data_IF_314160232418
#
_entry.id   IF_314160232418
#
_cell.length_a   1.000
_cell.length_b   1.000
_cell.length_c   1.000
_cell.angle_alpha   90.00
_cell.angle_beta   90.00
_cell.angle_gamma   90.00
#
_symmetry.space_group_name_H-M   'P 1'
#
loop_
_entity.id
_entity.type
_entity.pdbx_description
1 polymer ?
#
# COMPACT_ATOMS: atom_id res chain seq x y z
N UNK A 1 -8.51 -29.35 22.21
CA UNK A 1 -8.11 -29.61 20.68
C UNK A 1 -8.43 -28.23 20.26
N UNK A 2 -8.33 -27.33 19.20
CA UNK A 2 -8.84 -26.07 18.94
C UNK A 2 -9.79 -26.96 17.80
N UNK A 3 -10.81 -26.83 17.82
CA UNK A 3 -12.00 -27.56 16.65
C UNK A 3 -11.95 -26.32 15.52
N UNK A 4 -11.81 -26.72 14.15
CA UNK A 4 -11.58 -25.63 13.02
C UNK A 4 -12.37 -25.56 11.92
N UNK A 5 -13.00 -24.86 11.57
CA UNK A 5 -14.11 -24.56 10.68
C UNK A 5 -13.10 -24.90 9.09
N UNK A 6 -13.62 -25.95 8.71
CA UNK A 6 -12.63 -26.48 7.74
C UNK A 6 -13.94 -26.53 6.62
N UNK A 7 -15.22 -27.38 7.07
CA UNK A 7 -15.79 -27.97 6.28
C UNK A 7 -17.10 -26.90 6.01
N UNK A 8 -17.78 -26.09 5.01
CA UNK A 8 -18.34 -25.40 5.32
C UNK A 8 -19.97 -25.76 4.99
N UNK A 9 -20.16 -26.94 4.76
CA UNK A 9 -21.77 -27.86 5.23
C UNK A 9 -21.67 -28.05 6.86
N UNK A 10 -20.70 -28.36 7.85
CA UNK A 10 -20.73 -28.56 8.86
C UNK A 10 -20.51 -27.39 9.76
N UNK A 11 -20.62 -26.24 9.32
CA UNK A 11 -19.77 -24.90 10.01
C UNK A 11 -20.96 -24.38 10.84
N UNK A 12 -22.21 -24.93 10.94
CA UNK A 12 -23.36 -24.66 11.62
C UNK A 12 -23.37 -25.39 13.44
N UNK A 13 -23.21 -26.75 12.73
CA UNK A 13 -23.36 -27.61 13.97
C UNK A 13 -21.73 -27.26 14.83
N UNK A 14 -21.12 -26.76 13.94
CA UNK A 14 -19.31 -27.15 14.80
C UNK A 14 -19.86 -25.53 15.66
N UNK A 15 -20.15 -24.72 15.16
CA UNK A 15 -20.35 -23.31 15.40
C UNK A 15 -21.03 -23.50 17.21
N UNK A 16 -22.45 -24.22 16.81
CA UNK A 16 -23.10 -24.78 18.56
C UNK A 16 -22.48 -25.22 18.81
N UNK A 17 -21.52 -26.67 19.08
CA UNK A 17 -21.06 -27.32 19.51
C UNK A 17 -19.70 -26.63 20.22
N UNK A 18 -19.45 -25.93 19.19
CA UNK A 18 -17.65 -25.53 19.87
C UNK A 18 -17.67 -24.16 19.37
N UNK A 19 -18.48 -23.11 20.14
CA UNK A 19 -18.47 -21.73 19.87
C UNK A 19 -17.16 -20.76 19.63
N UNK A 20 -16.23 -21.67 20.38
CA UNK A 20 -14.68 -20.89 20.56
C UNK A 20 -13.94 -21.04 19.15
N UNK A 21 -14.23 -22.06 18.19
CA UNK A 21 -14.24 -22.05 16.40
C UNK A 21 -13.85 -20.48 15.77
N UNK A 22 -15.22 -19.89 16.29
CA UNK A 22 -15.24 -18.53 15.95
C UNK A 22 -13.93 -17.13 15.93
N UNK A 23 -13.18 -17.89 17.06
CA UNK A 23 -12.12 -17.23 17.58
C UNK A 23 -10.46 -17.67 17.08
N UNK A 24 -10.89 -18.85 16.42
CA UNK A 24 -9.35 -19.17 15.82
C UNK A 24 -8.98 -19.01 15.10
N UNK A 25 -7.78 -18.64 14.41
CA UNK A 25 -6.74 -18.08 13.51
C UNK A 25 -7.16 -18.57 12.34
N UNK A 26 -7.03 -19.97 12.36
CA UNK A 26 -7.07 -21.33 11.49
C UNK A 26 -8.77 -21.05 10.69
N UNK A 27 -9.28 -20.94 11.88
CA UNK A 27 -11.22 -20.70 11.50
C UNK A 27 -11.11 -19.70 10.62
N UNK A 28 -10.48 -18.07 10.65
CA UNK A 28 -10.92 -16.98 10.15
C UNK A 28 -9.83 -17.07 9.03
N UNK A 29 -8.61 -17.99 8.71
CA UNK A 29 -8.43 -18.27 7.61
C UNK A 29 -8.82 -18.86 6.38
N UNK A 30 -9.25 -20.05 7.11
CA UNK A 30 -10.49 -20.86 6.26
C UNK A 30 -11.96 -20.63 5.78
N UNK A 31 -12.17 -19.78 6.75
CA UNK A 31 -13.38 -19.12 6.14
C UNK A 31 -13.13 -18.28 4.98
N UNK A 32 -12.31 -17.05 5.33
CA UNK A 32 -11.92 -16.22 4.01
C UNK A 32 -11.85 -17.34 3.09
N UNK A 33 -10.73 -18.42 2.61
CA UNK A 33 -10.46 -18.84 1.57
C UNK A 33 -11.62 -19.60 1.40
N UNK A 34 -12.83 -20.11 1.58
CA UNK A 34 -13.63 -20.90 1.52
C UNK A 34 -14.41 -19.96 0.41
N UNK A 35 -14.75 -18.54 1.58
CA UNK A 35 -15.85 -17.34 0.45
C UNK A 35 -14.96 -17.10 0.05
N UNK A 36 -13.75 -16.63 -0.17
CA UNK A 36 -13.50 -15.73 -1.73
C UNK A 36 -13.28 -16.82 -2.62
N UNK A 37 -13.72 -18.19 -2.89
CA UNK A 37 -14.43 -18.66 -3.87
C UNK A 37 -15.46 -19.57 -4.26
N UNK A 38 -16.07 -19.27 -3.53
CA UNK A 38 -17.36 -19.72 -3.59
C UNK A 38 -18.29 -18.81 -4.65
N UNK A 39 -18.79 -19.38 -5.44
CA UNK A 39 -19.77 -18.88 -6.08
C UNK A 39 -21.08 -19.18 -5.62
N UNK A 40 -21.31 -19.62 -4.74
CA UNK A 40 -22.86 -19.85 -3.90
C UNK A 40 -22.92 -19.44 -2.86
N UNK A 41 -23.92 -18.64 -2.77
CA UNK A 41 -24.58 -17.62 -1.23
C UNK A 41 -24.82 -18.46 -0.39
N UNK A 42 -24.52 -19.94 -0.30
CA UNK A 42 -25.67 -20.68 0.60
C UNK A 42 -24.77 -20.75 1.71
N UNK A 43 -23.00 -21.08 1.81
CA UNK A 43 -22.13 -20.93 2.72
C UNK A 43 -22.12 -19.80 3.35
N UNK A 44 -22.04 -18.41 3.12
CA UNK A 44 -21.86 -17.25 3.93
C UNK A 44 -23.19 -16.71 4.30
N UNK A 45 -24.27 -17.55 3.96
CA UNK A 45 -25.93 -17.23 4.81
C UNK A 45 -25.76 -18.31 6.13
N UNK A 46 -25.31 -19.76 5.74
CA UNK A 46 -25.17 -20.53 7.08
C UNK A 46 -23.97 -19.93 8.17
N UNK A 47 -22.98 -19.77 7.50
CA UNK A 47 -22.08 -18.58 8.18
C UNK A 47 -22.73 -17.36 9.11
N UNK A 48 -23.49 -16.88 8.76
CA UNK A 48 -23.82 -15.48 9.29
C UNK A 48 -25.33 -15.83 10.09
N UNK A 49 -26.05 -16.98 10.30
CA UNK A 49 -26.98 -17.47 10.84
C UNK A 49 -26.11 -18.09 12.26
N UNK A 50 -25.26 -19.16 12.16
CA UNK A 50 -24.56 -19.66 12.80
C UNK A 50 -23.76 -18.40 13.78
N UNK A 51 -23.20 -17.94 13.04
CA UNK A 51 -22.00 -16.78 13.98
C UNK A 51 -23.20 -15.91 15.04
N UNK A 52 -24.26 -15.34 13.86
CA UNK A 52 -25.55 -14.22 14.38
C UNK A 52 -25.10 -14.12 15.98
N UNK A 53 -25.41 -15.05 16.62
CA UNK A 53 -25.39 -14.73 18.43
C UNK A 53 -24.22 -14.78 18.95
N UNK A 54 -23.00 -14.62 18.53
CA UNK A 54 -21.84 -14.78 19.26
C UNK A 54 -21.14 -13.08 18.59
N UNK A 55 -21.96 -12.65 17.10
CA UNK A 55 -21.33 -11.63 16.70
C UNK A 55 -21.23 -10.31 17.81
N UNK A 56 -22.42 -10.07 18.62
CA UNK A 56 -21.66 -8.65 19.59
C UNK A 56 -20.35 -9.40 20.21
N UNK A 57 -20.06 -10.46 20.93
CA UNK A 57 -18.80 -10.74 21.44
C UNK A 57 -17.42 -10.74 20.63
N UNK A 58 -17.79 -10.97 19.13
CA UNK A 58 -16.88 -11.43 17.63
C UNK A 58 -16.47 -9.91 17.73
N UNK A 59 -17.32 -8.71 18.07
CA UNK A 59 -16.50 -7.30 17.59
C UNK A 59 -15.91 -7.07 18.32
N UNK A 60 -15.45 -7.48 19.51
CA UNK A 60 -14.70 -7.05 20.67
C UNK A 60 -13.89 -8.65 20.76
N UNK A 61 -13.47 -9.01 19.98
CA UNK A 61 -12.05 -9.73 19.80
C UNK A 61 -11.04 -9.56 18.36
N UNK A 62 -10.30 -9.36 18.14
CA UNK A 62 -9.41 -9.53 17.04
C UNK A 62 -10.08 -10.90 16.15
N UNK A 63 -9.92 -11.79 16.32
CA UNK A 63 -9.88 -13.06 15.06
C UNK A 63 -11.26 -13.16 14.96
N UNK A 64 -12.67 -12.79 15.98
CA UNK A 64 -13.65 -12.79 15.60
C UNK A 64 -14.17 -11.67 14.52
N UNK A 65 -13.24 -10.65 14.74
CA UNK A 65 -13.70 -9.44 13.91
C UNK A 65 -13.23 -10.11 12.52
N UNK A 66 -12.04 -10.71 12.33
CA UNK A 66 -11.86 -11.57 10.78
C UNK A 66 -12.98 -12.19 10.24
N UNK A 67 -12.96 -12.66 10.93
CA UNK A 67 -14.38 -13.38 10.61
C UNK A 67 -16.00 -12.41 10.01
N UNK A 68 -16.32 -11.74 10.44
CA UNK A 68 -17.00 -10.67 10.31
C UNK A 68 -16.47 -10.24 9.11
N UNK A 69 -15.41 -9.59 9.03
CA UNK A 69 -15.08 -8.68 7.63
C UNK A 69 -14.65 -9.53 6.77
N UNK A 70 -14.76 -10.88 6.32
CA UNK A 70 -15.05 -11.89 5.74
C UNK A 70 -16.43 -11.92 5.35
N UNK A 71 -17.31 -11.94 6.23
CA UNK A 71 -18.67 -11.92 5.79
C UNK A 71 -19.30 -10.46 4.99
N UNK A 72 -18.38 -9.35 5.35
CA UNK A 72 -18.45 -8.20 4.55
C UNK A 72 -18.17 -8.47 3.65
N UNK A 73 -16.72 -9.01 3.09
CA UNK A 73 -15.88 -8.68 1.95
C UNK A 73 -16.87 -9.41 0.77
N UNK A 74 -17.18 -10.85 1.38
CA UNK A 74 -17.77 -11.53 -0.05
C UNK A 74 -19.33 -11.33 0.45
N UNK A 75 -19.94 -11.47 1.50
CA UNK A 75 -20.85 -11.80 1.74
C UNK A 75 -22.17 -10.83 1.10
N UNK A 76 -23.38 -11.53 0.84
CA UNK A 76 -24.73 -10.68 -0.08
C UNK A 76 -25.06 -9.63 0.89
N UNK A 77 -25.90 -8.39 0.27
CA UNK A 77 -26.12 -7.09 0.83
C UNK A 77 -26.91 -7.73 2.16
N UNK A 78 -27.63 -8.68 2.04
CA UNK A 78 -28.29 -8.53 3.41
C UNK A 78 -27.66 -9.62 4.77
N UNK A 79 -26.63 -9.99 4.29
CA UNK A 79 -25.98 -10.64 5.15
C UNK A 79 -24.52 -9.10 6.04
N UNK A 80 -24.67 -8.26 4.83
CA UNK A 80 -23.62 -7.10 4.99
C UNK A 80 -24.54 -6.32 5.92
N UNK A 81 -25.37 -5.85 5.78
CA UNK A 81 -26.24 -4.46 6.39
C UNK A 81 -26.74 -5.95 7.83
N UNK A 82 -26.79 -6.63 7.88
CA UNK A 82 -27.05 -7.97 9.12
C UNK A 82 -25.79 -7.54 10.13
N UNK A 83 -24.77 -7.48 9.73
CA UNK A 83 -23.25 -7.19 10.09
C UNK A 83 -22.87 -6.08 10.70
N UNK A 84 -23.61 -5.08 9.65
CA UNK A 84 -23.90 -3.75 10.23
C UNK A 84 -24.56 -3.25 11.19
N UNK A 85 -25.71 -3.56 11.76
CA UNK A 85 -26.78 -3.78 12.27
C UNK A 85 -25.99 -4.09 13.79
N UNK A 86 -25.39 -4.95 13.58
CA UNK A 86 -24.76 -5.83 15.06
C UNK A 86 -23.13 -4.56 15.35
N UNK A 87 -22.84 -4.32 14.46
CA UNK A 87 -21.63 -3.28 14.35
C UNK A 87 -22.02 -1.98 14.63
N UNK A 88 -23.56 -1.29 14.58
CA UNK A 88 -23.89 -0.05 14.97
C UNK A 88 -24.37 -0.18 16.47
N UNK A 89 -25.19 -1.43 16.65
CA UNK A 89 -25.79 -1.76 18.08
C UNK A 89 -24.27 -1.80 19.11
N UNK A 90 -23.57 -2.17 18.78
CA UNK A 90 -22.32 -2.82 19.57
C UNK A 90 -21.25 -1.61 19.66
N UNK A 91 -20.44 -0.92 19.31
CA UNK A 91 -19.81 -0.15 18.73
C UNK A 91 -20.33 1.27 18.55
N UNK A 92 -21.77 1.94 18.50
CA UNK A 92 -22.06 3.48 18.64
C UNK A 92 -21.72 4.19 19.32
N UNK A 93 -21.05 4.22 20.53
CA UNK A 93 -20.47 4.88 21.51
C UNK A 93 -18.97 5.56 20.34
N UNK A 94 -17.91 3.89 20.05
CA UNK A 94 -17.08 4.05 19.13
C UNK A 94 -17.28 5.39 17.56
N UNK A 95 -17.86 4.68 17.43
CA UNK A 95 -18.44 5.45 16.08
C UNK A 95 -19.07 6.62 16.37
N UNK A 96 -19.27 7.12 17.54
CA UNK A 96 -19.61 8.52 18.21
C UNK A 96 -18.17 9.30 18.67
N UNK A 97 -17.00 8.55 18.57
CA UNK A 97 -15.81 8.91 19.35
C UNK A 97 -15.82 9.54 20.77
N UNK A 98 -17.25 8.40 21.52
CA UNK A 98 -17.10 8.71 22.95
C UNK A 98 -16.84 7.39 23.78
N UNK A 99 -16.14 7.03 23.04
CA UNK A 99 -15.28 6.07 23.56
C UNK A 99 -14.05 5.57 22.91
N UNK A 100 -13.21 5.01 23.44
CA UNK A 100 -11.95 4.21 22.61
C UNK A 100 -11.79 2.69 22.43
N UNK A 101 -11.59 2.10 21.86
CA UNK A 101 -11.45 0.82 21.75
C UNK A 101 -10.03 0.12 22.05
N UNK A 102 -10.20 -0.89 22.86
CA UNK A 102 -8.14 -1.11 23.69
C UNK A 102 -7.50 -1.17 22.20
N UNK A 103 -6.11 -0.91 22.27
CA UNK A 103 -5.18 -1.08 21.16
C UNK A 103 -4.95 -1.90 20.40
N UNK A 104 -5.07 -3.25 20.64
CA UNK A 104 -5.09 -4.10 20.30
C UNK A 104 -6.41 -5.13 19.18
N UNK A 105 -7.02 -3.71 19.16
CA UNK A 105 -8.91 -4.43 18.39
C UNK A 105 -8.69 -2.96 17.41
N UNK A 106 -7.61 -1.91 17.55
CA UNK A 106 -7.96 -0.57 16.56
C UNK A 106 -7.60 -1.36 15.11
N UNK A 107 -6.69 -1.76 14.50
CA UNK A 107 -6.77 -1.86 13.40
C UNK A 107 -7.45 -3.61 12.99
N UNK A 108 -8.06 -4.44 13.49
CA UNK A 108 -9.04 -5.47 13.13
C UNK A 108 -10.43 -4.98 13.22
N UNK A 109 -10.83 -4.33 14.41
CA UNK A 109 -12.10 -2.95 14.16
C UNK A 109 -11.86 -2.00 12.89
N UNK A 110 -11.15 -1.38 12.65
CA UNK A 110 -10.80 -0.81 11.69
C UNK A 110 -10.70 -0.68 10.72
N UNK A 111 -10.54 -1.89 9.90
CA UNK A 111 -10.84 -2.62 8.46
C UNK A 111 -12.06 -3.63 8.71
N UNK A 112 -13.22 -3.89 9.75
CA UNK A 112 -14.06 -3.78 9.20
C UNK A 112 -14.91 -2.39 9.14
N UNK A 113 -15.06 -1.69 9.50
CA UNK A 113 -15.30 -0.24 8.93
C UNK A 113 -15.01 -0.08 7.86
N UNK A 114 -14.04 0.24 7.32
CA UNK A 114 -13.27 0.13 6.50
C UNK A 114 -13.98 -0.61 5.26
N UNK A 115 -14.72 -1.58 5.72
CA UNK A 115 -14.99 -2.97 4.21
C UNK A 115 -16.64 -2.36 4.62
N UNK A 116 -16.94 -2.48 5.68
CA UNK A 116 -18.19 -1.62 5.88
C UNK A 116 -18.89 -0.61 4.53
N UNK A 117 -17.93 0.40 4.50
CA UNK A 117 -17.77 1.64 3.61
C UNK A 117 -17.55 0.86 2.90
N UNK A 118 -16.66 0.35 2.17
CA UNK A 118 -16.48 -0.06 1.30
C UNK A 118 -17.60 -1.03 -0.19
N UNK A 119 -18.42 -1.40 0.85
CA UNK A 119 -19.54 -2.02 -0.03
C UNK A 119 -20.49 -1.72 -0.24
N UNK A 120 -20.19 -0.62 -1.50
CA UNK A 120 -20.94 0.23 -2.47
C UNK A 120 -22.51 0.03 -2.70
N UNK A 121 -22.30 -1.45 -2.90
CA UNK A 121 -23.61 -2.25 -3.86
C UNK A 121 -24.48 -2.44 -2.58
N UNK A 122 -24.31 -2.21 -0.75
CA UNK A 122 -25.12 -2.21 -0.04
C UNK A 122 -25.58 -1.13 0.23
N UNK A 123 -27.08 -1.18 -0.31
CA UNK A 123 -28.04 0.27 0.39
C UNK A 123 -28.55 0.09 1.49
N UNK A 124 -28.63 -1.27 2.45
CA UNK A 124 -29.05 -1.75 3.34
C UNK A 124 -29.10 -0.27 4.71
N UNK A 125 -30.12 0.07 5.40
CA UNK A 125 -30.52 0.93 6.28
C UNK A 125 -29.35 1.15 7.56
N UNK A 126 -28.56 -0.08 8.08
CA UNK A 126 -27.58 -0.26 8.85
C UNK A 126 -26.95 0.95 8.54
N UNK A 127 -25.76 0.25 7.59
CA UNK A 127 -24.60 0.55 7.10
C UNK A 127 -25.03 1.78 6.42
N UNK A 128 -26.28 2.62 5.86
CA UNK A 128 -26.23 4.16 5.83
C UNK A 128 -25.76 5.14 6.98
N UNK A 129 -26.49 4.37 8.14
CA UNK A 129 -26.79 4.86 9.42
C UNK A 129 -25.30 4.84 9.70
N UNK A 130 -24.63 4.03 9.50
CA UNK A 130 -23.10 3.98 10.11
C UNK A 130 -22.11 5.03 9.37
N UNK A 131 -22.59 5.28 8.00
CA UNK A 131 -22.41 6.50 6.88
C UNK A 131 -22.29 7.71 7.45
N UNK A 132 -23.29 7.75 7.94
CA UNK A 132 -24.42 9.49 8.16
C UNK A 132 -23.65 9.85 9.53
N UNK A 133 -23.59 8.49 10.10
CA UNK A 133 -22.63 9.21 11.52
C UNK A 133 -21.30 9.42 11.86
N UNK A 134 -20.73 8.51 10.87
CA UNK A 134 -19.33 9.39 10.13
C UNK A 134 -19.04 10.46 9.65
N UNK A 135 -20.16 10.99 8.77
CA UNK A 135 -20.38 11.82 7.72
C UNK A 135 -20.59 13.37 8.98
N UNK A 136 -21.35 12.99 10.48
CA UNK A 136 -21.56 13.71 11.08
C UNK A 136 -20.72 14.07 12.41
N UNK A 137 -19.88 13.65 12.42
CA UNK A 137 -18.45 13.87 13.03
C UNK A 137 -17.40 15.15 12.66
N UNK A 138 -17.13 16.09 13.35
CA UNK A 138 -16.03 16.79 13.67
C UNK A 138 -14.64 16.21 12.77
N UNK A 139 -14.68 17.37 11.90
CA UNK A 139 -13.43 16.59 10.85
C UNK A 139 -12.23 16.25 11.96
N UNK A 140 -11.80 17.27 13.28
CA UNK A 140 -10.96 16.53 14.41
C UNK A 140 -11.21 15.44 15.05
N UNK A 141 -12.09 14.66 15.12
CA UNK A 141 -12.64 13.58 16.14
C UNK A 141 -12.14 13.45 14.86
N UNK A 142 -12.70 12.64 13.61
CA UNK A 142 -12.39 11.60 12.75
C UNK A 142 -10.93 11.16 12.14
N UNK A 143 -10.25 12.19 12.32
CA UNK A 143 -8.74 12.60 12.00
C UNK A 143 -8.21 11.84 13.43
N UNK A 144 -8.94 12.10 14.75
CA UNK A 144 -7.84 12.53 15.47
C UNK A 144 -8.44 10.71 16.72
N UNK A 145 -9.50 9.78 15.16
CA UNK A 145 -9.65 8.33 16.13
C UNK A 145 -9.13 7.28 15.50
N UNK A 146 -7.74 6.49 15.98
CA UNK A 146 -7.04 5.62 14.85
C UNK A 146 -8.21 4.69 14.50
N UNK A 147 -8.90 4.08 15.08
CA UNK A 147 -10.15 3.09 14.49
C UNK A 147 -10.41 3.19 13.22
N UNK A 148 -11.21 4.91 13.85
CA UNK A 148 -12.36 5.25 12.18
C UNK A 148 -11.29 5.85 11.01
N UNK A 149 -10.22 6.20 11.40
CA UNK A 149 -9.11 6.50 10.11
C UNK A 149 -9.41 5.77 8.57
N UNK A 150 -9.80 4.59 8.72
CA UNK A 150 -9.74 3.70 7.41
C UNK A 150 -10.76 3.82 6.70
N UNK A 151 -12.19 3.82 7.55
CA UNK A 151 -13.54 4.39 6.95
C UNK A 151 -13.51 5.64 6.70
N UNK A 152 -12.47 6.85 7.49
CA UNK A 152 -12.90 7.70 6.71
C UNK A 152 -12.05 8.20 5.23
N UNK A 153 -10.78 7.72 5.37
CA UNK A 153 -10.08 7.50 3.98
C UNK A 153 -11.25 6.79 2.69
N UNK A 154 -11.90 6.23 2.67
CA UNK A 154 -12.91 5.56 2.07
C UNK A 154 -14.14 6.25 1.88
N UNK A 155 -14.96 7.28 2.87
CA UNK A 155 -15.93 8.18 2.57
C UNK A 155 -15.24 9.43 1.68
N UNK A 156 -13.94 9.96 2.63
CA UNK A 156 -13.28 10.76 1.50
C UNK A 156 -13.08 10.50 -0.10
N UNK A 157 -12.83 9.42 -0.49
CA UNK A 157 -12.43 9.09 -1.77
C UNK A 157 -14.03 9.41 -2.67
N UNK A 158 -14.83 9.05 -2.16
CA UNK A 158 -16.58 8.71 -2.06
C UNK A 158 -16.76 9.77 -2.45
N UNK A 159 -16.65 10.90 -1.60
CA UNK A 159 -17.66 11.85 -1.75
C UNK A 159 -16.86 13.51 -1.71
N UNK A 160 -16.70 14.08 -2.84
CA UNK A 160 -15.79 15.19 -2.57
C UNK A 160 -16.19 15.99 -1.98
N UNK A 161 -17.04 16.65 -1.55
CA UNK A 161 -17.62 17.65 -0.92
C UNK A 161 -17.03 17.63 0.86
N UNK A 162 -17.13 16.11 0.89
CA UNK A 162 -16.97 15.70 2.52
C UNK A 162 -15.38 16.01 2.60
N UNK A 163 -14.45 15.13 1.44
CA UNK A 163 -13.43 15.11 1.35
C UNK A 163 -12.80 17.02 1.38
N UNK A 164 -13.41 17.88 0.54
CA UNK A 164 -13.38 19.07 0.08
C UNK A 164 -13.05 19.68 2.14
N UNK A 165 -14.49 19.20 2.74
CA UNK A 165 -14.33 19.70 4.32
C UNK A 165 -13.33 19.21 5.47
N UNK A 166 -13.06 17.94 5.30
CA UNK A 166 -12.25 17.28 5.72
C UNK A 166 -10.42 17.72 5.62
N UNK A 167 -10.18 17.16 4.02
CA UNK A 167 -8.79 17.84 4.01
C UNK A 167 -8.47 18.93 4.22
N UNK A 168 -9.24 20.14 4.12
CA UNK A 168 -8.57 21.57 4.31
C UNK A 168 -8.56 22.29 5.24
N UNK A 169 -9.39 21.35 6.14
CA UNK A 169 -9.57 21.77 8.05
C UNK A 169 -8.45 21.33 8.32
N UNK A 170 -7.86 22.82 9.24
CA UNK A 170 -6.12 23.03 10.19
C UNK A 170 -6.41 21.68 11.12
N UNK A 171 -7.42 21.77 11.58
CA UNK A 171 -7.49 20.99 13.09
C UNK A 171 -7.26 19.42 13.02
N UNK A 172 -8.21 19.27 11.69
CA UNK A 172 -8.19 17.57 11.24
C UNK A 172 -6.73 16.99 10.89
N UNK A 173 -5.85 17.82 10.28
CA UNK A 173 -4.68 17.47 10.23
C UNK A 173 -3.83 17.62 11.24
N UNK A 174 -3.68 18.61 12.83
CA UNK A 174 -3.54 18.80 14.14
C UNK A 174 -3.54 17.03 14.36
N UNK A 175 -4.89 16.95 14.65
CA UNK A 175 -5.21 15.31 15.10
C UNK A 175 -4.74 14.05 14.67
N UNK A 176 -4.46 14.52 12.83
CA UNK A 176 -3.75 13.25 12.35
C UNK A 176 -2.60 13.08 12.78
N UNK A 177 -1.85 14.42 12.39
CA UNK A 177 -0.32 14.35 13.45
C UNK A 177 -0.16 13.76 14.29
N UNK A 178 -1.53 14.26 15.48
CA UNK A 178 -0.88 13.46 16.68
C UNK A 178 -1.28 11.93 16.63
N UNK A 179 -1.89 11.50 15.88
CA UNK A 179 -2.48 10.53 16.27
C UNK A 179 -0.75 9.25 15.27
N UNK A 180 -0.39 10.14 14.48
CA UNK A 180 0.72 9.53 13.65
C UNK A 180 2.14 9.27 14.54
N UNK A 181 2.25 10.20 15.40
CA UNK A 181 3.04 10.27 16.48
C UNK A 181 3.08 9.30 17.54
N UNK A 182 2.03 8.14 17.53
CA UNK A 182 1.88 7.06 18.87
C UNK A 182 2.24 6.16 17.80
N UNK A 183 3.12 5.55 18.20
CA UNK A 183 3.78 3.94 17.45
C UNK A 183 2.90 2.98 16.84
N UNK A 184 2.06 2.39 18.14
CA UNK A 184 1.01 1.65 17.95
C UNK A 184 0.18 2.04 16.68
N UNK A 185 -0.22 3.43 16.09
CA UNK A 185 -1.20 3.57 14.63
C UNK A 185 -0.50 3.34 13.66
N UNK A 186 0.75 3.47 13.63
CA UNK A 186 1.72 3.52 12.45
C UNK A 186 1.12 2.56 11.18
N UNK A 187 0.76 1.33 11.70
CA UNK A 187 0.08 0.51 10.53
C UNK A 187 -1.31 1.20 9.91
N UNK A 188 -2.19 1.63 11.04
CA UNK A 188 -3.18 2.10 10.55
C UNK A 188 -3.07 3.44 9.57
N UNK A 189 -2.00 4.34 10.23
CA UNK A 189 -1.84 5.29 9.65
C UNK A 189 -1.17 5.33 8.45
N UNK A 190 -0.40 4.18 7.84
CA UNK A 190 0.55 3.81 6.73
C UNK A 190 -1.00 3.60 5.76
N UNK A 191 -1.22 2.27 6.05
CA UNK A 191 -3.26 2.03 5.59
C UNK A 191 -3.97 3.36 5.01
N UNK A 192 -4.25 4.18 6.36
CA UNK A 192 -4.69 5.60 5.48
C UNK A 192 -4.48 6.34 4.28
N UNK A 193 -3.11 6.65 4.52
CA UNK A 193 -2.63 7.25 3.40
C UNK A 193 -2.39 6.34 2.59
N UNK A 194 -2.14 5.08 2.55
CA UNK A 194 -2.35 4.03 0.90
C UNK A 194 -3.64 4.17 0.00
N UNK A 195 -4.85 4.34 1.34
CA UNK A 195 -6.19 4.45 0.76
C UNK A 195 -6.14 5.51 -0.05
N UNK A 196 -5.75 7.03 0.37
CA UNK A 196 -6.18 8.14 -0.16
C UNK A 196 -5.08 8.48 -1.27
N UNK A 197 -4.07 7.43 -1.55
CA UNK A 197 -3.36 8.06 -2.58
C UNK A 197 -3.58 6.29 -3.77
N UNK A 198 -4.27 5.33 -3.63
CA UNK A 198 -4.77 4.78 -4.39
C UNK A 198 -5.29 4.65 -5.95
N UNK A 199 -5.44 3.92 -6.63
CA UNK A 199 -5.56 4.51 -7.85
C UNK A 199 -7.13 4.62 -7.89
N UNK A 200 -7.94 3.88 -7.13
CA UNK A 200 -9.81 4.39 -7.18
C UNK A 200 -9.35 6.26 -7.12
N UNK A 201 -8.73 6.27 -6.47
CA UNK A 201 -8.07 7.93 -5.83
C UNK A 201 -7.72 8.89 -7.04
N UNK A 202 -7.34 8.11 -7.70
CA UNK A 202 -6.43 8.81 -8.55
C UNK A 202 -6.91 9.00 -10.24
N UNK A 203 -8.30 8.44 -10.48
CA UNK A 203 -9.15 8.97 -11.52
C UNK A 203 -9.59 10.31 -11.71
N UNK A 204 -8.91 11.07 -10.62
CA UNK A 204 -9.26 12.36 -10.40
C UNK A 204 -8.17 13.52 -9.94
N UNK A 205 -7.69 14.10 -11.03
CA UNK A 205 -6.70 14.82 -10.68
C UNK A 205 -6.72 16.03 -9.66
N UNK A 206 -7.79 16.00 -9.40
CA UNK A 206 -8.09 17.47 -8.24
C UNK A 206 -8.61 16.46 -6.56
N UNK A 207 -8.80 15.30 -6.59
CA UNK A 207 -8.65 14.49 -5.61
C UNK A 207 -7.58 14.02 -5.42
N UNK A 208 -6.83 13.67 -6.45
CA UNK A 208 -5.38 13.51 -6.06
C UNK A 208 -4.64 14.61 -5.54
N UNK A 209 -4.61 15.59 -5.67
CA UNK A 209 -4.06 16.98 -5.53
C UNK A 209 -4.68 17.19 -3.82
N UNK A 210 -5.72 17.53 -3.95
CA UNK A 210 -6.31 17.27 -2.30
C UNK A 210 -5.61 16.20 -1.38
N UNK A 211 -5.84 15.09 -1.65
CA UNK A 211 -5.36 14.49 -0.75
C UNK A 211 -3.43 13.71 -0.47
N UNK A 212 -3.47 14.64 -1.50
CA UNK A 212 -1.64 14.53 -1.35
C UNK A 212 -1.02 15.81 -0.43
N UNK A 213 -1.26 16.58 -1.15
CA UNK A 213 -1.46 17.85 0.04
C UNK A 213 -1.99 17.90 1.62
N UNK A 214 -3.13 17.05 1.79
CA UNK A 214 -3.51 17.24 3.00
C UNK A 214 -2.48 16.32 4.06
N UNK A 215 -2.04 14.99 3.04
CA UNK A 215 -0.67 14.28 3.84
C UNK A 215 0.85 14.85 3.83
N UNK A 216 0.77 15.90 2.80
CA UNK A 216 2.40 16.57 2.68
C UNK A 216 1.97 17.63 3.98
N UNK A 217 1.04 18.09 4.28
CA UNK A 217 0.83 19.46 5.12
C UNK A 217 0.89 18.74 6.35
N UNK A 218 0.18 17.35 6.67
CA UNK A 218 -0.10 17.48 7.90
C UNK A 218 1.26 16.77 8.69
N UNK A 219 2.75 16.33 7.82
CA UNK A 219 3.92 16.29 8.12
C UNK A 219 5.00 17.33 7.58
N UNK A 220 4.23 18.56 7.28
CA UNK A 220 5.15 19.41 6.94
C UNK A 220 6.38 19.65 7.72
N UNK A 221 5.85 20.37 9.26
CA UNK A 221 7.32 20.32 10.15
C UNK A 221 8.42 19.36 10.09
N UNK A 222 7.67 17.81 9.86
CA UNK A 222 9.26 16.50 9.88
C UNK A 222 10.13 16.99 8.77
N UNK A 223 9.56 18.09 7.53
CA UNK A 223 9.96 17.96 6.70
C UNK A 223 10.76 19.17 6.03
N UNK A 224 10.83 20.20 7.73
CA UNK A 224 11.99 21.02 8.04
C UNK A 224 13.08 20.64 7.67
N UNK A 225 14.54 21.34 7.51
CA UNK A 225 15.85 21.45 7.46
C UNK A 225 16.26 20.91 8.46
N UNK A 226 15.86 21.35 9.70
CA UNK A 226 16.45 21.26 10.83
C UNK A 226 15.39 20.59 11.95
N UNK A 227 14.45 19.75 11.27
CA UNK A 227 13.67 18.89 11.93
C UNK A 227 14.49 17.89 12.83
N UNK A 228 13.84 17.94 14.37
CA UNK A 228 14.46 16.77 15.17
C UNK A 228 14.46 15.42 14.77
N UNK A 229 13.12 15.22 14.42
CA UNK A 229 12.52 13.92 13.75
C UNK A 229 12.38 14.04 12.07
N UNK A 230 12.90 13.17 11.69
CA UNK A 230 12.14 12.44 10.07
C UNK A 230 10.70 12.11 9.75
N UNK A 231 10.00 12.03 8.54
CA UNK A 231 8.68 11.52 8.53
C UNK A 231 8.85 10.33 8.33
N UNK A 232 8.04 9.48 8.45
CA UNK A 232 7.80 8.09 8.13
C UNK A 232 8.33 7.91 6.36
N UNK A 233 9.37 7.11 6.40
CA UNK A 233 9.81 6.92 5.14
C UNK A 233 8.85 5.68 3.93
N UNK A 234 7.53 4.87 4.70
CA UNK A 234 6.95 4.50 4.07
C UNK A 234 5.59 5.63 3.45
N UNK A 235 4.99 6.40 4.40
CA UNK A 235 4.39 7.67 3.84
C UNK A 235 5.37 8.66 2.93
N UNK A 236 6.54 8.79 2.93
CA UNK A 236 7.27 9.92 1.84
C UNK A 236 7.51 9.36 0.53
N UNK A 237 7.29 7.51 0.68
CA UNK A 237 7.48 7.06 -0.67
C UNK A 237 6.23 6.83 -1.14
N UNK A 238 5.47 6.77 -0.48
CA UNK A 238 3.71 7.10 -0.71
C UNK A 238 3.46 8.46 -1.80
N UNK A 239 3.59 9.59 -0.81
CA UNK A 239 3.55 10.71 -1.79
C UNK A 239 4.63 10.56 -3.07
N UNK A 240 5.49 9.99 -2.95
CA UNK A 240 6.74 10.03 -4.06
C UNK A 240 5.86 9.74 -5.12
N UNK A 241 5.34 7.98 -4.76
CA UNK A 241 4.98 7.23 -5.95
C UNK A 241 3.64 8.01 -6.75
N UNK A 242 3.15 7.78 -5.34
CA UNK A 242 1.32 8.52 -5.85
C UNK A 242 0.86 9.74 -5.63
N UNK A 243 1.72 10.58 -5.25
CA UNK A 243 1.50 11.81 -4.58
C UNK A 243 0.80 12.61 -6.25
N UNK A 244 0.15 13.82 -6.25
CA UNK A 244 0.13 15.06 -7.17
C UNK A 244 1.62 15.09 -7.69
N UNK A 245 1.64 15.72 -8.79
CA UNK A 245 2.92 16.27 -9.26
C UNK A 245 3.40 17.58 -8.69
N UNK A 246 2.56 18.14 -8.05
CA UNK A 246 2.91 19.38 -7.38
C UNK A 246 3.02 19.30 -6.01
N UNK A 247 2.26 18.06 -5.07
CA UNK A 247 3.22 17.69 -4.13
C UNK A 247 4.54 16.52 -3.83
N UNK A 248 5.01 16.16 -5.07
CA UNK A 248 5.74 15.30 -5.59
C UNK A 248 7.44 16.38 -5.72
N UNK A 249 6.85 17.84 -6.56
CA UNK A 249 7.37 19.12 -6.47
C UNK A 249 8.10 19.38 -5.22
N UNK A 250 6.82 19.72 -3.99
CA UNK A 250 7.15 19.83 -3.04
C UNK A 250 7.98 19.14 -1.81
N UNK A 251 7.83 17.98 -2.16
CA UNK A 251 8.52 17.37 -1.22
C UNK A 251 10.12 17.30 -1.97
N UNK A 252 10.24 17.17 -3.06
CA UNK A 252 11.75 17.43 -4.01
C UNK A 252 12.35 18.62 -3.14
N UNK A 253 11.66 19.45 -2.85
CA UNK A 253 12.62 20.74 -2.81
C UNK A 253 12.83 20.34 -1.09
N UNK A 254 11.75 20.04 -0.56
CA UNK A 254 12.04 20.11 1.28
C UNK A 254 13.08 19.16 1.19
N UNK A 255 13.16 17.99 0.30
CA UNK A 255 14.25 16.72 0.49
C UNK A 255 15.48 17.85 0.26
N UNK A 256 15.55 18.53 -0.94
CA UNK A 256 16.58 19.11 -1.13
C UNK A 256 17.60 19.41 -0.33
N UNK A 257 16.47 20.30 1.03
CA UNK A 257 17.22 21.43 1.69
C UNK A 257 17.78 20.24 2.95
N UNK A 258 17.29 19.25 3.20
CA UNK A 258 17.94 18.72 4.38
C UNK A 258 19.61 18.30 4.55
N UNK A 259 20.15 18.49 5.37
CA UNK A 259 21.34 18.74 5.70
C UNK A 259 22.23 17.29 5.57
N UNK A 260 21.27 16.52 5.35
CA UNK A 260 21.95 14.79 6.17
C UNK A 260 21.39 14.02 4.66
N UNK A 261 20.33 14.19 3.52
CA UNK A 261 19.76 13.82 2.45
C UNK A 261 21.01 12.69 2.09
N UNK A 262 22.11 13.73 1.54
CA UNK A 262 23.22 12.90 0.89
C UNK A 262 23.24 11.63 1.45
N UNK A 263 23.51 11.64 2.31
CA UNK A 263 23.87 10.67 3.95
C UNK A 263 22.51 9.43 4.16
N UNK A 264 21.45 9.89 3.98
CA UNK A 264 20.65 9.02 4.11
C UNK A 264 20.01 8.29 2.99
N UNK A 265 20.52 8.75 1.85
CA UNK A 265 20.23 8.70 0.02
C UNK A 265 21.05 7.41 -0.20
N UNK A 266 22.24 6.87 0.39
CA UNK A 266 22.96 5.93 0.41
C UNK A 266 22.26 4.84 1.04
N UNK A 267 21.37 5.16 1.56
CA UNK A 267 20.47 3.82 2.39
C UNK A 267 19.37 3.47 1.14
N UNK A 268 18.90 2.23 1.18
CA UNK A 268 17.54 1.78 0.05
C UNK A 268 16.75 2.51 -0.06
N UNK A 269 15.67 2.67 1.18
CA UNK A 269 14.67 3.74 1.07
C UNK A 269 15.10 4.83 0.64
N UNK A 270 15.59 5.65 1.23
CA UNK A 270 15.62 7.08 0.59
C UNK A 270 16.30 7.40 -0.74
N UNK A 271 17.06 6.29 -1.31
CA UNK A 271 17.42 6.11 -2.68
C UNK A 271 16.07 5.79 -3.70
N UNK A 272 15.20 5.03 -3.21
CA UNK A 272 13.83 4.66 -3.65
C UNK A 272 13.03 5.77 -3.86
N UNK A 273 12.61 6.84 -2.45
CA UNK A 273 12.13 8.12 -2.29
C UNK A 273 12.29 8.86 -3.89
N UNK A 274 13.77 9.03 -3.50
CA UNK A 274 14.61 10.19 -4.66
C UNK A 274 14.09 10.00 -6.04
N UNK A 275 14.91 8.24 -6.27
CA UNK A 275 13.89 7.80 -7.52
C UNK A 275 12.72 8.22 -7.92
N UNK A 276 11.75 7.86 -7.34
CA UNK A 276 10.12 8.28 -7.34
C UNK A 276 9.83 9.28 -7.61
N UNK A 277 10.41 10.58 -6.88
CA UNK A 277 10.50 12.05 -7.14
C UNK A 277 11.32 12.13 -8.44
N UNK A 278 12.15 12.08 -8.51
CA UNK A 278 13.66 12.31 -10.10
C UNK A 278 12.47 11.85 -11.26
N UNK A 279 12.08 10.60 -11.20
CA UNK A 279 11.06 9.83 -12.85
C UNK A 279 9.98 11.21 -13.01
N UNK A 280 9.00 11.27 -11.72
CA UNK A 280 7.87 11.56 -11.74
C UNK A 280 7.97 13.28 -11.65
N UNK A 281 8.88 14.10 -11.78
CA UNK A 281 8.81 15.39 -11.66
C UNK A 281 9.19 15.88 -13.29
N UNK A 282 7.84 16.36 -13.79
CA UNK A 282 7.39 16.35 -15.74
C UNK A 282 8.74 17.99 -15.92
N UNK A 283 8.58 19.01 -14.94
CA UNK A 283 10.00 19.84 -15.02
C UNK A 283 11.17 19.59 -14.71
N UNK A 284 12.06 19.29 -14.94
CA UNK A 284 13.56 19.22 -14.84
C UNK A 284 13.99 20.19 -13.89
N UNK A 285 13.94 21.58 -13.84
CA UNK A 285 14.37 22.43 -13.29
C UNK A 285 13.84 21.89 -11.68
N UNK A 286 12.90 21.62 -11.31
CA UNK A 286 12.52 21.27 -9.95
C UNK A 286 13.24 20.20 -9.42
N UNK A 287 13.73 19.43 -10.27
CA UNK A 287 14.89 18.29 -9.79
C UNK A 287 15.79 18.69 -9.42
N UNK A 288 16.48 19.31 -9.69
CA UNK A 288 17.82 19.68 -10.24
C UNK A 288 18.46 20.17 -8.65
N UNK A 289 18.14 20.83 -7.65
CA UNK A 289 18.72 20.64 -6.31
C UNK A 289 18.98 19.76 -5.80
N UNK A 290 17.88 18.55 -5.73
CA UNK A 290 17.75 17.17 -5.18
C UNK A 290 19.12 16.34 -6.17
N UNK A 291 18.79 16.63 -6.93
CA UNK A 291 20.13 15.89 -7.61
C UNK A 291 21.52 16.36 -6.91
N UNK A 292 21.43 17.24 -7.28
CA UNK A 292 22.91 17.93 -6.29
C UNK A 292 23.13 17.72 -5.34
N UNK A 293 22.05 17.54 -4.54
CA UNK A 293 21.54 17.12 -2.84
C UNK A 293 22.41 15.99 -2.38
N UNK A 294 21.94 15.14 -3.05
CA UNK A 294 22.38 13.76 -3.17
C UNK A 294 23.78 13.09 -3.90
N UNK A 295 24.20 13.86 -4.80
CA UNK A 295 25.12 13.10 -5.24
C UNK A 295 26.45 14.37 -5.21
N UNK A 296 27.28 14.28 -4.54
CA UNK A 296 28.10 14.98 -4.17
C UNK A 296 30.29 14.83 -5.67
N UNK A 297 30.33 13.41 -5.52
CA UNK A 297 31.26 12.88 -6.00
C UNK A 297 31.37 11.73 -7.01
N UNK A 298 32.47 11.47 -7.81
CA UNK A 298 32.23 10.32 -9.00
C UNK A 298 32.27 8.96 -8.42
N UNK A 299 32.99 9.20 -7.09
CA UNK A 299 32.41 8.31 -6.02
C UNK A 299 31.12 7.56 -5.71
N UNK A 300 30.58 8.64 -5.52
CA UNK A 300 28.82 8.26 -5.23
C UNK A 300 28.31 7.19 -6.14
N UNK A 301 28.53 7.67 -7.71
CA UNK A 301 27.63 6.91 -8.83
C UNK A 301 28.38 5.65 -8.60
N UNK A 302 29.66 5.62 -8.41
CA UNK A 302 30.67 4.16 -8.77
C UNK A 302 29.99 3.03 -7.38
N UNK A 303 29.50 4.09 -6.50
CA UNK A 303 29.70 3.21 -4.72
C UNK A 303 28.14 2.37 -5.75
N UNK A 304 27.09 3.73 -5.93
CA UNK A 304 25.94 2.76 -6.00
C UNK A 304 25.90 2.04 -7.73
N UNK A 305 26.30 2.31 -8.22
CA UNK A 305 26.43 1.21 -9.55
C UNK A 305 27.03 0.07 -9.08
N UNK A 306 28.04 -0.42 -7.85
CA UNK A 306 28.25 -1.49 -7.68
C UNK A 306 27.11 -2.18 -6.29
N UNK A 307 26.19 -1.35 -6.20
CA UNK A 307 25.01 -1.79 -4.85
C UNK A 307 24.38 -2.48 -4.98
N UNK A 308 24.11 -3.88 -4.99
CA UNK A 308 23.21 -4.85 -5.01
C UNK A 308 22.08 -4.50 -4.83
N UNK A 309 21.24 -3.27 -4.38
CA UNK A 309 20.08 -3.03 -4.67
C UNK A 309 19.66 -2.07 -5.31
N UNK A 310 18.39 -2.63 -6.32
CA UNK A 310 17.83 -1.99 -7.49
C UNK A 310 17.49 -0.62 -7.21
N UNK A 311 16.95 -0.24 -6.15
CA UNK A 311 16.72 1.77 -5.47
C UNK A 311 17.65 2.34 -5.89
N UNK A 312 19.53 1.97 -5.79
CA UNK A 312 20.23 2.87 -6.46
C UNK A 312 20.66 2.73 -7.97
N UNK A 313 20.29 1.73 -8.32
CA UNK A 313 19.67 1.74 -9.72
C UNK A 313 19.37 2.41 -10.25
N UNK A 314 17.97 2.45 -9.63
CA UNK A 314 16.55 3.11 -10.12
C UNK A 314 17.00 4.77 -9.66
N UNK A 315 17.67 5.23 -8.73
CA UNK A 315 18.14 6.44 -8.70
C UNK A 315 18.88 7.23 -9.98
N UNK A 316 20.01 5.96 -10.47
CA UNK A 316 21.10 6.24 -11.43
C UNK A 316 19.67 6.62 -12.48
N UNK A 317 18.96 5.65 -13.08
CA UNK A 317 18.40 5.78 -14.07
C UNK A 317 17.46 6.89 -14.18
N UNK A 318 16.95 7.15 -13.35
CA UNK A 318 16.37 8.28 -12.69
C UNK A 318 16.63 9.88 -13.61
N UNK A 319 18.11 9.79 -13.27
CA UNK A 319 19.40 10.87 -13.27
C UNK A 319 19.01 10.74 -14.80
N UNK A 320 19.79 9.23 -15.57
CA UNK A 320 19.96 9.40 -16.71
C UNK A 320 18.53 9.74 -17.96
N UNK A 321 17.57 9.64 -17.52
CA UNK A 321 16.37 9.85 -18.16
C UNK A 321 16.32 11.22 -18.84
N UNK A 322 16.98 12.28 -18.10
CA UNK A 322 16.25 13.34 -18.01
C UNK A 322 18.13 13.78 -18.35
N UNK A 323 18.08 14.80 -19.80
CA UNK A 323 19.38 14.99 -20.12
C UNK A 323 20.24 16.33 -19.11
N UNK A 324 18.98 17.43 -18.93
CA UNK A 324 19.39 18.28 -17.70
C UNK A 324 20.08 18.11 -16.25
N UNK A 325 19.19 16.65 -15.79
CA UNK A 325 19.96 16.22 -15.06
C UNK A 325 21.65 15.52 -15.06
N UNK A 326 21.75 15.48 -16.47
CA UNK A 326 23.17 14.44 -16.62
C UNK A 326 23.69 15.94 -16.90
N UNK A 327 23.56 16.65 -17.50
CA UNK A 327 24.58 17.95 -17.58
C UNK A 327 25.19 18.28 -16.35
N UNK A 328 23.95 19.19 -15.67
CA UNK A 328 24.38 20.00 -13.88
C UNK A 328 24.87 18.43 -13.23
N UNK A 329 24.61 17.53 -13.51
CA UNK A 329 25.70 16.19 -12.65
C UNK A 329 27.44 16.37 -12.92
N UNK A 330 27.40 16.44 -14.68
CA UNK A 330 28.83 16.29 -15.52
C UNK A 330 29.58 17.74 -14.84
N UNK A 331 28.87 19.01 -15.30
CA UNK A 331 29.14 20.38 -14.96
C UNK A 331 29.50 20.36 -12.99
N UNK A 332 28.98 20.04 -12.51
CA UNK A 332 28.98 19.77 -10.79
C UNK A 332 30.64 18.88 -10.45
N UNK A 333 30.70 18.04 -11.12
CA UNK A 333 31.66 16.80 -11.17
C UNK A 333 32.77 17.25 -11.66
N UNK A 334 33.19 18.25 -12.91
CA UNK A 334 33.88 18.25 -13.90
C UNK A 334 34.09 17.11 -14.51
N UNK A 335 33.40 16.48 -14.98
CA UNK A 335 33.76 14.87 -15.55
C UNK A 335 32.44 14.48 -16.49
N UNK A 336 32.46 14.26 -17.51
CA UNK A 336 31.45 13.01 -18.53
C UNK A 336 31.05 12.26 -17.30
N UNK A 337 29.71 12.05 -17.00
CA UNK A 337 29.05 10.80 -16.18
C UNK A 337 28.17 9.97 -16.87
N UNK A 338 27.60 10.24 -17.86
CA UNK A 338 26.92 9.82 -19.31
C UNK A 338 27.08 8.25 -19.26
N UNK A 339 28.36 7.90 -20.13
CA UNK A 339 28.54 6.34 -19.94
C UNK A 339 27.94 5.58 -18.58
N UNK A 340 28.43 5.96 -17.54
CA UNK A 340 28.35 5.55 -16.42
C UNK A 340 26.37 5.18 -16.13
N UNK A 341 25.95 6.66 -16.11
CA UNK A 341 24.41 6.84 -16.05
C UNK A 341 23.66 5.52 -17.08
N UNK A 342 24.40 5.82 -18.10
CA UNK A 342 23.86 4.74 -19.27
C UNK A 342 23.68 3.26 -18.92
N UNK A 343 24.75 2.70 -18.30
CA UNK A 343 25.20 1.75 -17.63
C UNK A 343 23.78 1.11 -16.72
N UNK A 344 24.05 1.82 -15.57
CA UNK A 344 22.63 2.27 -14.61
C UNK A 344 20.86 1.92 -15.28
N UNK A 345 20.93 2.22 -16.18
CA UNK A 345 19.93 2.16 -17.09
C UNK A 345 19.77 0.79 -17.13
N UNK A 346 20.83 0.29 -18.09
CA UNK A 346 20.72 -0.94 -18.22
C UNK A 346 20.78 -2.06 -17.40
N UNK A 347 21.35 -2.09 -16.87
CA UNK A 347 21.47 -2.63 -15.12
C UNK A 347 19.84 -2.51 -14.66
N UNK A 348 19.66 -1.53 -14.15
CA UNK A 348 18.05 -1.72 -13.47
C UNK A 348 17.06 -2.02 -14.45
N UNK A 349 17.21 -2.07 -15.68
CA UNK A 349 15.93 -2.55 -16.66
C UNK A 349 16.34 -4.08 -16.46
N UNK A 350 17.36 -4.43 -16.56
CA UNK A 350 17.54 -5.70 -16.69
C UNK A 350 17.68 -6.58 -15.11
N UNK A 351 17.46 -5.75 -13.39
CA UNK A 351 17.40 -6.51 -12.59
C UNK A 351 15.60 -6.29 -12.58
N UNK A 352 15.16 -5.19 -12.86
CA UNK A 352 13.22 -4.62 -12.84
C UNK A 352 12.87 -5.58 -13.57
N UNK A 353 13.23 -6.90 -14.85
CA UNK A 353 12.50 -6.97 -15.89
C UNK A 353 11.20 -8.08 -14.85
N UNK A 354 10.23 -8.31 -15.19
CA UNK A 354 9.71 -9.07 -14.65
C UNK A 354 10.10 -10.54 -15.34
N UNK A 355 10.00 -11.63 -14.50
CA UNK A 355 10.53 -12.84 -14.26
C UNK A 355 9.85 -13.72 -15.58
N UNK A 356 8.24 -13.46 -16.22
CA UNK A 356 7.60 -14.24 -16.96
C UNK A 356 8.00 -13.19 -18.12
N UNK A 357 8.59 -12.37 -18.45
CA UNK A 357 9.39 -11.59 -19.73
C UNK A 357 10.34 -12.21 -20.06
N UNK A 358 11.24 -13.33 -18.79
CA UNK A 358 12.75 -13.18 -18.98
C UNK A 358 12.51 -14.60 -19.24
N UNK A 359 11.58 -15.05 -18.73
CA UNK A 359 11.53 -16.75 -18.96
C UNK A 359 10.88 -16.67 -20.46
N UNK A 360 10.34 -16.02 -20.73
CA UNK A 360 9.59 -16.10 -22.49
C UNK A 360 10.85 -16.01 -23.32
N UNK A 361 11.94 -14.95 -23.28
CA UNK A 361 12.82 -14.83 -24.24
C UNK A 361 14.08 -15.93 -24.04
N UNK A 362 14.10 -16.59 -22.52
CA UNK A 362 14.67 -17.80 -22.62
C UNK A 362 14.53 -18.81 -23.27
N UNK A 363 12.82 -18.62 -23.55
CA UNK A 363 12.28 -19.78 -23.84
C UNK A 363 12.49 -19.70 -25.14
N UNK A 364 12.58 -18.76 -26.02
CA UNK A 364 12.35 -18.18 -27.11
C UNK A 364 13.69 -18.26 -27.85
N UNK A 365 14.65 -17.98 -27.16
CA UNK A 365 16.22 -17.99 -27.53
C UNK A 365 16.55 -19.97 -27.75
N UNK A 366 16.03 -20.71 -26.70
CA UNK A 366 16.15 -22.20 -26.69
C UNK A 366 15.46 -22.85 -27.68
N UNK A 367 14.36 -22.16 -28.25
CA UNK A 367 13.69 -22.31 -29.39
C UNK A 367 14.21 -22.37 -30.56
N UNK A 368 15.07 -20.87 -30.52
CA UNK A 368 15.38 -20.38 -31.95
C UNK A 368 17.16 -21.55 -31.66
N UNK A 369 17.48 -21.69 -30.87
CA UNK A 369 18.40 -22.74 -31.11
C UNK A 369 18.42 -23.81 -31.52
N UNK A 370 17.35 -24.82 -30.91
CA UNK A 370 16.71 -25.58 -31.61
C UNK A 370 16.47 -26.12 -32.92
N UNK A 371 15.85 -24.79 -33.40
CA UNK A 371 15.64 -24.53 -34.89
C UNK A 371 16.46 -24.62 -35.72
N UNK A 372 17.70 -23.79 -35.10
CA UNK A 372 19.22 -23.44 -35.77
C UNK A 372 19.87 -24.97 -35.88
N UNK A 373 20.09 -26.18 -34.45
CA UNK A 373 20.78 -27.35 -34.49
C UNK A 373 19.93 -28.39 -35.31
N UNK A 374 18.70 -28.13 -35.20
CA UNK A 374 17.83 -28.99 -36.53
C UNK A 374 17.88 -28.78 -37.78
N UNK A 375 18.81 -27.91 -38.14
CA UNK A 375 19.19 -27.47 -39.60
C UNK A 375 20.77 -28.24 -40.27
N UNK A 376 21.99 -28.17 -39.36
CA UNK A 376 22.95 -28.56 -39.64
C UNK A 376 23.44 -30.33 -39.52
N UNK A 377 22.27 -30.99 -39.19
CA UNK A 377 22.46 -32.53 -39.14
C UNK A 377 21.71 -33.91 -39.97
N UNK A 378 21.66 -33.25 -41.22
CA UNK A 378 21.15 -34.15 -42.09
C UNK A 378 22.26 -34.64 -43.17
N UNK A 379 23.85 -34.27 -42.69
CA UNK A 379 24.96 -35.09 -43.70
C UNK A 379 26.33 -35.14 -42.67
N UNK A 380 25.96 -36.17 -41.22
CA UNK A 380 26.78 -36.99 -40.68
C UNK A 380 26.51 -38.59 -40.19
N UNK A 381 25.95 -39.25 -41.21
CA UNK A 381 26.12 -40.40 -40.69
C UNK A 381 27.04 -41.09 -40.22
N UNK A 382 27.31 -41.85 -39.33
CA UNK A 382 28.51 -42.47 -38.65
C UNK A 382 29.26 -41.79 -38.01
N UNK A 383 29.52 -41.84 -36.60
CA UNK A 383 29.99 -43.22 -35.98
C UNK A 383 28.77 -43.46 -34.20
N UNK A 384 28.58 -44.58 -34.10
CA UNK A 384 28.17 -45.06 -33.25
C UNK A 384 28.96 -45.37 -32.15
N UNK A 385 29.97 -44.61 -30.60
CA UNK A 385 30.47 -45.49 -29.96
C UNK A 385 29.98 -45.07 -28.53
N UNK A 386 29.08 -46.25 -28.30
CA UNK A 386 28.83 -46.96 -26.71
C UNK A 386 29.44 -46.20 -25.35
N UNK A 387 28.96 -46.45 -24.68
CA UNK A 387 28.60 -46.61 -23.08
C UNK A 387 30.02 -46.48 -21.91
N UNK A 388 30.00 -46.18 -20.91
CA UNK A 388 29.24 -46.36 -19.93
C UNK A 388 29.86 -45.51 -18.40
N UNK A 389 28.76 -46.05 -17.17
CA UNK A 389 28.86 -45.81 -16.16
C UNK A 389 30.08 -45.26 -15.62
N UNK A 390 30.07 -44.34 -14.37
CA UNK A 390 30.47 -44.50 -13.11
C UNK A 390 29.59 -43.36 -12.28
#
# INVERSE_FOLDING_TARGET
MVVTLVEPTKWADLIEEYPDTLYSSESAKNVENVLSKTSTRRHQKVLFNAAKPFMPKMIHDCIGTSILNSLVKYGTVTTVDGVCKIVFESCEKILRCRCSPENQRIESLGSLLERIVYRYDCLGNYRQNIIEVLKSLRPSQLMGTPVLLLAAARLLIQNRDFASLVLTNSEARTEFFSVSLVRTNRGVVSAFCKILLSEDALKDGEMTGLCSAFIFDSFSGLYEPKATLRPMKDITLLLASCGSIDGVRNLGKSLARWPDIHGRAKGDDYAKIVAHILSRLPDTDSGLPLVKAVLHSEEDINDRLRCRKSSHLHLLASIAEKQSYVQVLSEALGTSVEKKLASAVVQYRRVTKPRVVSTKELLSRKLADMRKGSGENDSARNVSKRFREW
#
